data_IF_645096786975
#
_entry.id   IF_645096786975
#
_cell.length_a   1.000
_cell.length_b   1.000
_cell.length_c   1.000
_cell.angle_alpha   90.00
_cell.angle_beta   90.00
_cell.angle_gamma   90.00
#
_symmetry.space_group_name_H-M   'P 1'
#
loop_
_entity.id
_entity.type
_entity.pdbx_description
1 polymer ?
#
# COMPACT_ATOMS: atom_id res chain seq x y z
N UNK A 1 21.75 3.45 10.11
CA UNK A 1 20.65 4.01 9.23
C UNK A 1 19.01 2.92 9.62
N UNK A 2 18.25 4.78 10.13
CA UNK A 2 16.80 4.05 10.85
C UNK A 2 16.28 2.97 9.64
N UNK A 3 15.30 2.07 10.03
CA UNK A 3 14.29 1.69 9.23
C UNK A 3 13.63 2.89 8.74
N UNK A 4 13.45 2.40 7.38
CA UNK A 4 11.65 3.20 7.13
C UNK A 4 11.19 2.47 6.47
N UNK A 5 9.74 2.44 7.38
CA UNK A 5 8.66 1.60 6.38
C UNK A 5 7.70 2.63 5.39
N UNK A 6 7.48 1.81 3.88
CA UNK A 6 7.02 2.37 3.30
C UNK A 6 5.24 1.76 3.41
N UNK A 7 4.18 2.71 3.39
CA UNK A 7 3.24 2.13 3.02
C UNK A 7 2.60 2.34 2.01
N UNK A 8 1.37 2.11 1.19
CA UNK A 8 0.48 2.31 -0.08
C UNK A 8 -0.41 1.58 -0.34
N UNK A 9 -1.57 1.87 -1.03
CA UNK A 9 -2.52 1.14 -1.34
C UNK A 9 -1.78 1.09 -3.38
N UNK A 10 -2.23 -0.30 -3.66
CA UNK A 10 -2.74 -0.06 -5.51
C UNK A 10 -3.78 -0.36 -5.74
N UNK A 11 -4.44 0.75 -6.83
CA UNK A 11 -5.83 0.87 -7.84
C UNK A 11 -4.99 0.12 -9.15
N UNK A 12 -6.13 0.12 -9.80
CA UNK A 12 -5.70 -0.45 -11.03
C UNK A 12 -5.34 0.69 -12.35
N UNK A 13 -5.50 1.83 -11.74
CA UNK A 13 -4.81 2.93 -12.60
C UNK A 13 -3.65 3.69 -11.84
N UNK A 14 -3.33 3.44 -10.62
CA UNK A 14 -2.28 4.31 -9.72
C UNK A 14 -1.98 3.54 -8.30
N UNK A 15 -0.53 4.12 -7.33
CA UNK A 15 -0.26 3.71 -6.42
C UNK A 15 -1.12 4.64 -5.55
N UNK A 16 -1.61 4.40 -4.82
CA UNK A 16 -2.29 5.45 -3.95
C UNK A 16 -2.12 5.67 -2.41
N UNK A 17 -2.35 6.52 -1.91
CA UNK A 17 -2.33 6.86 -0.59
C UNK A 17 -0.92 6.60 0.22
N UNK A 18 0.40 7.22 -0.62
CA UNK A 18 1.59 6.80 -0.54
C UNK A 18 2.08 7.15 0.99
N UNK A 19 2.80 6.08 2.49
CA UNK A 19 2.88 6.89 3.26
C UNK A 19 4.49 6.35 3.50
N UNK A 20 5.41 7.46 4.01
CA UNK A 20 6.45 6.80 4.99
C UNK A 20 6.59 7.27 6.47
N UNK A 21 6.53 6.01 7.24
CA UNK A 21 7.15 6.02 8.67
C UNK A 21 8.18 5.99 9.11
N UNK A 22 8.75 6.47 10.01
CA UNK A 22 10.40 6.40 10.61
C UNK A 22 10.01 5.11 11.27
N UNK A 23 10.87 4.21 11.31
CA UNK A 23 10.77 2.72 12.48
C UNK A 23 9.59 2.17 12.26
N UNK A 24 9.56 0.71 12.80
CA UNK A 24 8.23 -0.05 12.44
C UNK A 24 6.80 0.27 12.86
N UNK A 25 6.31 -0.35 12.20
CA UNK A 25 4.97 -0.47 12.01
C UNK A 25 4.16 -1.55 13.16
N UNK A 26 3.42 -0.63 13.98
CA UNK A 26 2.56 -1.51 14.73
C UNK A 26 0.57 -0.93 14.27
N UNK A 27 -0.37 -1.73 15.14
CA UNK A 27 -1.63 -1.15 14.92
C UNK A 27 -2.35 0.08 15.47
N UNK A 28 -1.67 0.81 15.90
CA UNK A 28 -1.41 1.87 16.40
C UNK A 28 -1.36 2.85 15.22
N UNK A 29 -0.57 2.98 14.47
CA UNK A 29 0.52 3.39 13.66
C UNK A 29 -0.48 3.30 12.11
N UNK A 30 -0.16 2.06 12.25
CA UNK A 30 -1.37 1.29 10.82
C UNK A 30 -2.63 1.84 10.67
N UNK A 31 -3.31 2.03 12.09
CA UNK A 31 -4.75 2.47 11.97
C UNK A 31 -5.03 4.10 11.94
N UNK A 32 -3.82 4.85 12.06
CA UNK A 32 -3.58 6.47 11.64
C UNK A 32 -3.42 6.43 10.17
N UNK A 33 -2.09 5.73 9.61
CA UNK A 33 -2.11 5.67 8.13
C UNK A 33 -3.90 5.26 7.41
N UNK A 34 -4.54 3.99 7.96
CA UNK A 34 -5.73 4.10 7.26
C UNK A 34 -6.47 5.22 7.22
N UNK A 35 -7.12 5.87 8.69
CA UNK A 35 -7.67 7.04 8.51
C UNK A 35 -7.51 8.60 7.94
N UNK A 36 -5.66 8.70 8.23
CA UNK A 36 -5.66 9.62 7.50
C UNK A 36 -4.80 9.94 6.29
N UNK A 37 -4.67 8.60 5.73
CA UNK A 37 -4.28 8.69 4.06
C UNK A 37 -5.03 7.86 3.50
N UNK A 38 -5.51 6.58 4.11
CA UNK A 38 -6.06 5.67 2.91
C UNK A 38 -7.55 6.25 2.67
N UNK A 39 -8.37 5.84 3.48
CA UNK A 39 -9.88 6.49 3.73
C UNK A 39 -9.89 7.79 3.70
N UNK A 40 -9.68 8.92 3.43
CA UNK A 40 -9.80 10.10 2.57
C UNK A 40 -9.43 9.67 0.87
N UNK A 41 -9.10 8.82 0.26
CA UNK A 41 -8.57 8.43 -1.15
C UNK A 41 -10.21 7.14 -1.69
N UNK A 42 -10.70 7.03 -0.49
CA UNK A 42 -11.73 5.80 -0.84
C UNK A 42 -12.88 6.35 -1.19
N UNK A 43 -14.07 6.02 -2.08
CA UNK A 43 -15.11 6.01 -2.44
C UNK A 43 -16.18 4.90 -2.10
N UNK A 44 -17.72 5.32 -1.60
CA UNK A 44 -18.71 4.25 -1.36
C UNK A 44 -18.45 3.00 -2.39
N UNK A 45 -18.54 1.96 -1.93
CA UNK A 45 -18.56 1.04 -2.88
C UNK A 45 -17.28 0.34 -2.75
N UNK A 46 -16.01 0.97 -2.88
CA UNK A 46 -14.60 0.51 -2.82
C UNK A 46 -14.45 -0.67 -1.98
N UNK A 47 -13.54 -1.70 -2.64
CA UNK A 47 -13.13 -3.35 -1.75
C UNK A 47 -11.92 -2.88 -1.53
N UNK A 48 -11.20 -2.36 0.08
CA UNK A 48 -10.12 -2.88 0.75
C UNK A 48 -9.56 -3.79 0.79
N UNK A 49 -8.86 -4.63 0.20
CA UNK A 49 -8.45 -5.68 -0.01
C UNK A 49 -6.80 -5.73 0.90
N UNK A 50 -6.49 -6.30 2.41
CA UNK A 50 -5.42 -6.75 3.16
C UNK A 50 -4.93 -8.14 3.41
N UNK A 51 -3.56 -8.03 3.52
CA UNK A 51 -3.06 -9.31 4.05
C UNK A 51 -3.13 -9.28 5.13
N UNK A 52 -3.22 -10.91 5.95
CA UNK A 52 -3.13 -11.25 7.47
C UNK A 52 -2.21 -10.61 8.69
N UNK A 53 -1.51 -9.69 8.24
CA UNK A 53 -0.41 -9.01 9.45
C UNK A 53 -1.43 -8.54 10.77
N UNK A 54 -0.53 -8.89 11.74
CA UNK A 54 -1.54 -8.40 12.84
C UNK A 54 -1.96 -6.72 13.01
N UNK A 55 -0.84 -6.24 12.73
CA UNK A 55 -1.33 -4.66 12.74
C UNK A 55 -2.47 -4.19 11.78
N UNK A 56 -3.15 -5.28 10.38
CA UNK A 56 -4.29 -4.93 10.30
C UNK A 56 -5.84 -5.14 10.58
N UNK A 57 -5.56 -6.28 11.94
CA UNK A 57 -6.50 -6.81 12.65
C UNK A 57 -7.44 -6.07 13.40
N UNK A 58 -6.50 -4.99 13.80
CA UNK A 58 -7.51 -4.09 14.50
C UNK A 58 -8.61 -3.28 14.00
N UNK A 59 -9.79 -3.52 15.10
CA UNK A 59 -10.82 -3.33 14.89
C UNK A 59 -11.30 -1.40 14.91
N UNK A 60 -10.25 -0.90 14.76
CA UNK A 60 -10.43 0.83 14.28
C UNK A 60 -10.36 0.89 13.29
N UNK A 61 -9.37 -0.54 12.33
CA UNK A 61 -9.12 -0.29 10.99
C UNK A 61 -10.39 -0.63 9.89
N UNK A 62 -11.16 -1.77 10.59
CA UNK A 62 -12.30 -2.11 9.60
C UNK A 62 -13.46 -1.07 9.58
N UNK A 63 -13.35 -0.38 11.38
CA UNK A 63 -14.79 0.50 11.88
C UNK A 63 -14.46 1.66 10.59
N UNK A 64 -12.90 2.47 10.38
CA UNK A 64 -13.36 3.29 9.80
C UNK A 64 -12.97 3.20 7.82
N UNK A 65 -13.02 2.22 7.65
CA UNK A 65 -13.32 1.82 5.95
C UNK A 65 -14.72 1.13 5.83
N UNK A 66 -15.27 0.81 6.81
CA UNK A 66 -16.76 0.91 6.42
C UNK A 66 -17.65 2.70 7.15
N UNK A 67 -17.22 3.38 7.64
CA UNK A 67 -17.97 4.35 8.07
C UNK A 67 -17.40 5.17 6.70
N UNK A 68 -16.33 5.00 5.67
CA UNK A 68 -16.79 5.54 4.90
C UNK A 68 -17.21 5.11 3.30
N UNK A 69 -18.09 3.69 3.86
CA UNK A 69 -19.02 3.20 3.07
C UNK A 69 -18.21 2.25 1.83
N UNK A 70 -16.96 1.80 2.50
CA UNK A 70 -15.92 0.64 1.57
C UNK A 70 -16.18 -0.81 2.36
N UNK A 71 -15.87 -2.01 1.97
CA UNK A 71 -15.88 -3.05 2.02
C UNK A 71 -14.20 -3.26 2.66
N UNK A 72 -13.91 -3.99 3.81
CA UNK A 72 -12.79 -4.85 4.35
C UNK A 72 -12.89 -6.54 3.65
N UNK A 73 -11.96 -6.89 2.88
CA UNK A 73 -11.32 -7.92 2.72
C UNK A 73 -10.19 -8.49 3.10
N UNK A 74 -9.46 -9.62 3.66
CA UNK A 74 -8.80 -9.91 4.62
C UNK A 74 -8.22 -11.45 3.28
N UNK A 75 -7.38 -11.18 2.56
CA UNK A 75 -6.20 -12.51 1.75
C UNK A 75 -6.29 -14.07 2.17
N UNK A 76 -6.75 -15.26 1.94
CA UNK A 76 -6.19 -16.31 2.45
C UNK A 76 -4.98 -16.26 2.99
N UNK A 77 -4.61 -17.23 4.57
CA UNK A 77 -3.57 -17.31 4.90
C UNK A 77 -2.45 -18.11 3.94
N UNK A 78 -1.35 -17.24 3.78
CA UNK A 78 -0.21 -17.58 3.02
C UNK A 78 -0.43 -17.59 1.88
N UNK A 79 -0.99 -16.71 0.89
CA UNK A 79 -1.23 -16.29 -0.38
C UNK A 79 -0.98 -15.12 -0.76
N UNK A 80 0.96 -14.90 -0.50
CA UNK A 80 1.51 -13.63 -1.30
C UNK A 80 1.67 -13.43 -2.89
N UNK A 81 0.87 -14.40 -3.44
CA UNK A 81 0.35 -14.28 -5.02
C UNK A 81 -0.61 -13.71 -5.14
N UNK A 82 -1.95 -13.55 -4.33
CA UNK A 82 -2.56 -12.87 -4.51
C UNK A 82 -2.66 -11.49 -3.76
N UNK A 83 -1.29 -10.56 -3.52
CA UNK A 83 -1.14 -9.34 -2.73
C UNK A 83 -0.18 -9.30 -4.01
N UNK A 84 -1.21 -7.87 -5.18
CA UNK A 84 -0.51 -7.40 -6.11
C UNK A 84 0.51 -6.53 -5.61
N UNK A 85 0.46 -5.43 -4.75
CA UNK A 85 1.14 -4.80 -4.39
C UNK A 85 2.68 -5.05 -3.69
N UNK A 86 2.86 -6.42 -3.78
CA UNK A 86 4.01 -7.05 -3.75
C UNK A 86 5.05 -6.59 -4.76
N UNK A 87 4.45 -6.65 -5.86
CA UNK A 87 5.11 -6.75 -7.18
C UNK A 87 5.40 -5.11 -6.86
N UNK A 88 4.86 -4.19 -7.08
CA UNK A 88 4.95 -2.83 -6.91
C UNK A 88 6.11 -2.65 -6.15
N UNK A 89 6.33 -3.09 -4.29
CA UNK A 89 7.29 -2.56 -3.62
C UNK A 89 8.68 -3.59 -4.13
N UNK A 90 8.81 -4.73 -4.67
CA UNK A 90 9.42 -5.85 -5.23
C UNK A 90 10.53 -4.59 -6.67
N UNK A 91 9.49 -3.56 -7.15
CA UNK A 91 10.19 -2.46 -8.19
C UNK A 91 10.41 -1.48 -7.69
N UNK A 92 10.02 -0.83 -6.97
CA UNK A 92 9.91 0.43 -5.79
C UNK A 92 11.29 0.36 -5.17
N UNK A 93 11.59 -1.29 -4.17
CA UNK A 93 12.96 -1.41 -4.05
C UNK A 93 13.90 -1.59 -4.80
N UNK A 94 13.79 -1.99 -6.05
CA UNK A 94 14.99 -2.27 -7.26
C UNK A 94 15.34 -0.55 -7.28
N UNK A 95 14.61 -0.02 -7.63
CA UNK A 95 14.78 1.40 -8.31
C UNK A 95 15.58 2.30 -6.75
N UNK A 96 15.11 1.85 -5.76
CA UNK A 96 15.84 2.81 -4.52
C UNK A 96 17.37 2.65 -4.29
N UNK A 97 17.51 0.98 -4.58
CA UNK A 97 18.66 0.57 -4.38
C UNK A 97 19.08 1.38 -5.60
N UNK A 98 18.85 1.46 -6.88
CA UNK A 98 19.62 2.06 -7.75
C UNK A 98 20.00 3.51 -7.60
N UNK A 99 18.97 3.89 -6.64
CA UNK A 99 19.41 6.17 -6.66
C UNK A 99 20.37 5.46 -5.52
N UNK A 100 20.82 5.17 -4.83
CA UNK A 100 21.60 5.22 -3.38
C UNK A 100 21.33 5.93 -2.61
N UNK A 101 20.27 6.61 -1.82
CA UNK A 101 20.25 7.84 -1.64
C UNK A 101 20.94 7.46 -0.13
N UNK A 102 21.17 8.69 0.79
CA UNK A 102 22.11 8.41 1.76
C UNK A 102 21.46 9.13 2.93
N UNK A 103 20.33 9.64 2.71
CA UNK A 103 19.54 10.32 3.68
C UNK A 103 18.28 10.05 4.00
N UNK A 104 17.48 9.70 4.71
CA UNK A 104 15.91 9.99 5.02
C UNK A 104 15.38 10.84 4.05
N UNK A 105 15.63 12.31 4.30
CA UNK A 105 14.93 12.66 3.51
C UNK A 105 15.02 12.63 1.82
N UNK A 106 16.17 12.49 1.28
CA UNK A 106 16.31 12.26 -0.22
C UNK A 106 15.87 11.32 -0.27
N UNK A 107 15.61 10.45 0.56
CA UNK A 107 15.30 9.10 0.20
C UNK A 107 13.92 9.32 -0.05
N UNK A 108 12.73 10.31 0.94
CA UNK A 108 11.63 10.80 0.50
C UNK A 108 10.83 10.94 -0.55
N UNK A 109 11.92 12.44 -1.05
CA UNK A 109 12.03 12.89 -2.17
C UNK A 109 12.07 12.22 -3.10
N UNK A 110 12.79 11.08 -3.19
CA UNK A 110 13.09 10.19 -3.94
C UNK A 110 11.92 9.21 -4.73
N UNK A 111 10.93 8.78 -3.27
CA UNK A 111 10.36 7.71 -3.28
C UNK A 111 9.36 8.81 -3.95
N UNK A 112 8.41 9.82 -3.64
CA UNK A 112 7.92 10.86 -4.55
C UNK A 112 7.68 10.78 -5.94
N UNK A 113 9.17 10.71 -6.04
CA UNK A 113 9.56 11.29 -7.89
C UNK A 113 9.20 10.07 -8.57
N UNK A 114 9.53 8.52 -7.90
CA UNK A 114 9.55 7.27 -8.59
C UNK A 114 8.02 6.45 -8.75
N UNK A 115 7.10 7.27 -7.32
CA UNK A 115 5.89 6.80 -7.96
C UNK A 115 5.39 7.05 -8.60
N UNK A 116 5.76 8.34 -9.84
CA UNK A 116 5.30 8.57 -11.07
C UNK A 116 5.60 7.76 -12.07
N UNK A 117 6.55 6.72 -11.86
CA UNK A 117 6.44 6.32 -13.00
C UNK A 117 6.10 5.01 -13.21
N UNK A 118 5.05 4.80 -12.41
CA UNK A 118 4.17 3.38 -12.31
C UNK A 118 2.92 3.70 -12.99
N UNK A 119 2.99 3.29 -13.93
CA UNK A 119 2.01 4.13 -15.04
C UNK A 119 0.62 3.24 -14.61
N UNK A 120 -0.53 4.12 -15.42
CA UNK A 120 -1.97 3.34 -15.12
C UNK A 120 -1.93 1.38 -15.44
N UNK A 121 -1.41 1.52 -16.83
CA UNK A 121 -1.55 0.32 -17.31
C UNK A 121 -0.77 -1.12 -16.54
N UNK A 122 0.38 -0.50 -15.80
CA UNK A 122 1.51 -1.04 -14.79
C UNK A 122 0.56 -1.74 -14.15
N UNK A 123 -0.04 -0.79 -13.29
CA UNK A 123 -0.70 -0.61 -11.82
C UNK A 123 -1.99 -1.88 -12.17
N UNK A 124 -2.63 -2.00 -13.23
CA UNK A 124 -3.62 -2.44 -14.05
C UNK A 124 -3.18 -4.22 -14.27
N UNK A 125 -2.01 -4.42 -14.46
CA UNK A 125 -1.26 -5.80 -15.12
C UNK A 125 -0.91 -5.80 -13.87
N UNK A 126 -0.28 -5.58 -12.39
CA UNK A 126 0.04 -6.08 -11.20
C UNK A 126 -1.19 -6.90 -10.49
N UNK A 127 -2.21 -6.52 -10.87
CA UNK A 127 -3.98 -6.96 -10.54
C UNK A 127 -4.51 -7.83 -11.04
N UNK A 128 -4.28 -7.67 -12.51
CA UNK A 128 -4.32 -9.07 -13.42
C UNK A 128 -3.63 -10.41 -13.01
N UNK A 129 -2.30 -10.22 -12.77
CA UNK A 129 -1.08 -10.95 -12.60
C UNK A 129 -1.13 -11.64 -11.03
N UNK A 130 -1.84 -11.27 -10.33
CA UNK A 130 -2.66 -11.95 -8.86
C UNK A 130 -4.09 -12.34 -9.31
N UNK A 131 -4.52 -12.63 -9.99
CA UNK A 131 -5.55 -12.82 -10.47
C UNK A 131 -7.04 -12.10 -10.22
N UNK A 132 -6.83 -10.49 -9.88
CA UNK A 132 -7.82 -9.63 -10.18
C UNK A 132 -8.88 -9.05 -10.86
N UNK A 133 -8.65 -9.98 -12.13
CA UNK A 133 -9.24 -9.32 -13.25
C UNK A 133 -10.15 -10.43 -13.81
N UNK A 134 -11.56 -10.44 -13.95
CA UNK A 134 -12.38 -11.13 -14.70
C UNK A 134 -12.09 -10.98 -16.25
N UNK A 135 -12.28 -12.94 -16.42
CA UNK A 135 -12.28 -12.90 -18.13
C UNK A 135 -13.02 -11.88 -18.86
#
# INVERSE_FOLDING_TARGET
MENLTFLAALRSDRIDAPFVLDGPINGKSFAAYIKQMLVPTLSPGDIVIMDNLGSHKSPAVGKAIREAGAKLLFLPPYSPDLNPIEQVFAKLKTLLRKAAERTVEATWKRIGRLLNEFKPQECANYLRNSGYASN
#
